data_IF_585242110874
#
_entry.id   IF_585242110874
#
_cell.length_a   1.000
_cell.length_b   1.000
_cell.length_c   1.000
_cell.angle_alpha   90.00
_cell.angle_beta   90.00
_cell.angle_gamma   90.00
#
_symmetry.space_group_name_H-M   'P 1'
#
loop_
_entity.id
_entity.type
_entity.pdbx_description
1 polymer ?
#
# COMPACT_ATOMS: atom_id res chain seq x y z
N UNK A 1 -5.01 -16.43 -85.92
CA UNK A 1 -5.79 -16.77 -84.87
C UNK A 1 -4.67 -16.57 -83.68
N UNK A 2 -4.97 -15.31 -82.92
CA UNK A 2 -4.12 -14.64 -81.77
C UNK A 2 -4.86 -14.54 -81.09
N UNK A 3 -5.45 -14.91 -80.02
CA UNK A 3 -5.71 -14.56 -78.53
C UNK A 3 -5.10 -13.67 -77.73
N UNK A 4 -5.55 -12.84 -77.27
CA UNK A 4 -4.82 -11.55 -76.67
C UNK A 4 -5.22 -11.78 -75.12
N UNK A 5 -4.40 -12.69 -74.10
CA UNK A 5 -5.21 -12.59 -72.79
C UNK A 5 -4.84 -11.26 -71.97
N UNK A 6 -5.42 -10.49 -71.48
CA UNK A 6 -5.29 -9.08 -70.59
C UNK A 6 -5.23 -9.78 -69.24
N UNK A 7 -3.88 -9.31 -68.62
CA UNK A 7 -4.25 -9.49 -67.28
C UNK A 7 -4.68 -8.19 -66.61
N UNK A 8 -5.69 -8.68 -65.89
CA UNK A 8 -6.21 -7.17 -64.62
C UNK A 8 -5.21 -6.98 -63.75
N UNK A 9 -4.76 -6.45 -63.20
CA UNK A 9 -3.92 -5.78 -62.22
C UNK A 9 -4.83 -5.38 -61.47
N UNK A 10 -4.90 -6.24 -60.25
CA UNK A 10 -5.39 -5.67 -59.18
C UNK A 10 -4.80 -5.02 -58.28
N UNK A 11 -5.07 -3.66 -58.06
CA UNK A 11 -4.55 -2.89 -57.05
C UNK A 11 -5.13 -2.91 -55.57
N UNK A 12 -4.32 -3.37 -55.16
CA UNK A 12 -4.71 -3.87 -53.43
C UNK A 12 -4.32 -2.24 -52.51
N UNK A 13 -5.42 -1.47 -52.58
CA UNK A 13 -5.10 -0.35 -51.69
C UNK A 13 -5.15 -0.66 -50.24
N UNK A 14 -4.13 -1.10 -49.19
CA UNK A 14 -3.76 -0.99 -48.10
C UNK A 14 -4.35 0.28 -47.64
N UNK A 15 -5.32 1.08 -47.14
CA UNK A 15 -6.03 1.68 -46.43
C UNK A 15 -5.20 1.33 -45.16
N UNK A 16 -3.52 2.03 -44.65
CA UNK A 16 -3.35 1.94 -43.12
C UNK A 16 -4.27 3.15 -42.65
N UNK A 17 -5.12 2.79 -41.86
CA UNK A 17 -5.90 3.46 -40.66
C UNK A 17 -5.13 3.17 -39.64
N UNK A 18 -4.37 4.73 -39.88
CA UNK A 18 -3.57 5.45 -38.44
C UNK A 18 -4.65 5.58 -37.84
N UNK A 19 -5.11 4.74 -36.50
CA UNK A 19 -5.51 5.26 -35.28
C UNK A 19 -4.42 6.20 -34.47
N UNK A 20 -4.74 7.12 -34.96
CA UNK A 20 -4.65 8.70 -33.63
C UNK A 20 -5.45 8.72 -33.32
N UNK A 21 -4.97 8.20 -31.89
CA UNK A 21 -5.67 8.35 -30.76
C UNK A 21 -5.21 9.62 -30.18
N UNK A 22 -6.38 10.60 -30.94
CA UNK A 22 -6.40 12.17 -30.44
C UNK A 22 -6.84 11.38 -28.73
N UNK A 23 -6.15 12.20 -27.84
CA UNK A 23 -6.54 12.08 -26.83
C UNK A 23 -7.77 13.03 -26.74
N UNK A 24 -8.97 12.16 -26.43
CA UNK A 24 -10.27 13.03 -26.37
C UNK A 24 -10.40 13.78 -24.92
N UNK A 25 -9.71 15.10 -25.04
CA UNK A 25 -10.24 15.83 -23.85
C UNK A 25 -11.69 15.76 -23.71
N UNK A 26 -11.59 15.27 -22.67
CA UNK A 26 -13.19 15.68 -22.00
C UNK A 26 -13.68 16.65 -22.13
N UNK A 27 -14.88 16.61 -23.35
CA UNK A 27 -15.45 17.87 -24.12
C UNK A 27 -16.63 18.59 -23.46
N UNK A 28 -17.05 17.64 -22.22
CA UNK A 28 -17.92 18.14 -21.19
C UNK A 28 -17.26 18.60 -19.82
N UNK A 29 -16.08 18.14 -19.50
CA UNK A 29 -15.06 18.55 -18.14
C UNK A 29 -14.76 20.05 -19.19
N UNK A 30 -14.47 20.35 -20.72
CA UNK A 30 -14.05 21.89 -20.94
C UNK A 30 -14.87 22.94 -20.93
N UNK A 31 -16.12 21.85 -21.49
CA UNK A 31 -17.25 22.61 -21.29
C UNK A 31 -17.46 23.84 -20.07
N UNK A 32 -17.88 22.84 -18.97
CA UNK A 32 -18.01 22.94 -17.67
C UNK A 32 -16.84 23.86 -17.52
N UNK A 33 -15.78 23.95 -17.26
CA UNK A 33 -14.37 24.60 -17.11
C UNK A 33 -14.71 26.00 -17.73
N UNK A 34 -15.35 26.27 -19.15
CA UNK A 34 -15.67 27.47 -19.50
C UNK A 34 -16.66 28.20 -18.83
N UNK A 35 -17.56 27.26 -18.46
CA UNK A 35 -18.79 28.17 -17.73
C UNK A 35 -18.88 28.07 -16.35
N UNK A 36 -18.29 27.39 -16.07
CA UNK A 36 -18.45 27.40 -14.08
C UNK A 36 -17.30 27.94 -13.70
N UNK A 37 -15.99 27.66 -14.58
CA UNK A 37 -13.98 27.88 -13.43
C UNK A 37 -13.72 26.59 -13.01
N UNK A 38 -12.50 27.34 -12.62
CA UNK A 38 -11.60 25.88 -12.31
C UNK A 38 -11.99 25.30 -10.77
N UNK A 39 -12.63 26.45 -10.18
CA UNK A 39 -13.00 26.13 -8.58
C UNK A 39 -14.35 25.57 -8.23
N UNK A 40 -15.31 25.69 -9.49
CA UNK A 40 -16.15 24.52 -9.20
C UNK A 40 -16.17 23.11 -9.99
N UNK A 41 -15.28 22.97 -10.94
CA UNK A 41 -14.87 22.18 -11.69
C UNK A 41 -14.47 21.30 -10.03
N UNK A 42 -13.29 21.83 -9.62
CA UNK A 42 -12.24 21.16 -8.54
C UNK A 42 -13.21 20.58 -7.63
N UNK A 43 -14.13 21.01 -7.49
CA UNK A 43 -15.19 20.83 -6.18
C UNK A 43 -15.80 19.39 -6.50
N UNK A 44 -16.55 19.65 -7.74
CA UNK A 44 -17.15 18.26 -8.48
C UNK A 44 -16.24 17.36 -8.43
N UNK A 45 -14.54 17.07 -9.13
CA UNK A 45 -13.79 16.16 -8.90
C UNK A 45 -13.96 15.35 -7.99
N UNK A 46 -13.32 16.58 -6.77
CA UNK A 46 -13.07 15.90 -5.34
C UNK A 46 -14.60 15.38 -4.86
N UNK A 47 -15.68 15.93 -5.38
CA UNK A 47 -16.79 15.29 -4.39
C UNK A 47 -16.84 13.63 -5.37
N UNK A 48 -16.57 13.64 -6.74
CA UNK A 48 -16.76 12.44 -7.55
C UNK A 48 -15.89 11.14 -6.94
N UNK A 49 -14.34 11.60 -5.91
CA UNK A 49 -13.73 10.50 -5.54
C UNK A 49 -14.42 10.11 -4.58
N UNK A 50 -15.74 11.04 -3.39
CA UNK A 50 -15.70 10.25 -2.54
C UNK A 50 -16.66 9.16 -3.32
N UNK A 51 -16.74 8.78 -4.05
CA UNK A 51 -18.73 8.40 -4.87
C UNK A 51 -17.71 6.80 -4.71
N UNK A 52 -18.03 5.90 -4.13
CA UNK A 52 -17.86 4.01 -3.58
C UNK A 52 -18.19 3.62 -5.79
N UNK A 53 -18.87 3.94 -6.12
CA UNK A 53 -19.33 3.75 -7.89
C UNK A 53 -17.72 3.79 -8.89
N UNK A 54 -17.68 5.07 -9.00
CA UNK A 54 -16.06 5.50 -9.39
C UNK A 54 -15.03 4.43 -9.36
N UNK A 55 -14.84 4.46 -7.84
CA UNK A 55 -13.97 2.90 -7.34
C UNK A 55 -13.88 1.95 -8.06
N UNK A 56 -15.29 1.28 -7.41
CA UNK A 56 -15.36 0.35 -8.01
C UNK A 56 -14.98 -0.13 -9.65
N UNK A 57 -15.45 1.04 -10.40
CA UNK A 57 -15.13 0.64 -11.90
C UNK A 57 -13.39 0.76 -12.03
N UNK A 58 -13.18 2.00 -11.58
CA UNK A 58 -11.55 2.36 -11.62
C UNK A 58 -10.56 0.60 -10.95
N UNK A 59 -11.49 0.54 -10.20
CA UNK A 59 -10.39 -1.11 -9.84
C UNK A 59 -10.82 -2.46 -10.59
N UNK A 60 -11.98 -2.07 -11.40
CA UNK A 60 -12.23 -3.35 -12.34
C UNK A 60 -11.08 -4.72 -12.86
N UNK A 61 -10.36 -3.74 -13.25
CA UNK A 61 -9.33 -4.35 -14.11
C UNK A 61 -7.55 -4.06 -13.30
N UNK A 62 -8.03 -3.79 -12.09
CA UNK A 62 -6.62 -3.60 -11.12
C UNK A 62 -6.70 -5.03 -10.34
N UNK A 63 -5.45 -5.14 -10.57
CA UNK A 63 -4.65 -6.44 -9.21
C UNK A 63 -4.55 -6.04 -7.90
N UNK A 64 -5.39 -6.87 -7.14
CA UNK A 64 -5.38 -6.45 -6.04
C UNK A 64 -5.31 -7.80 -5.15
N UNK A 65 -4.15 -8.29 -5.18
CA UNK A 65 -4.42 -9.78 -4.38
C UNK A 65 -3.70 -9.15 -3.18
N UNK A 66 -3.04 -7.83 -3.11
CA UNK A 66 -1.98 -7.79 -1.81
C UNK A 66 -2.94 -6.28 -1.44
N UNK A 67 -4.15 -5.67 -1.77
CA UNK A 67 -5.09 -4.82 -1.37
C UNK A 67 -4.07 -3.99 -2.44
N UNK A 68 -5.08 -2.72 -2.81
CA UNK A 68 -4.54 -1.60 -4.04
C UNK A 68 -3.41 -0.75 -3.24
N UNK A 69 -2.43 -1.38 -4.44
CA UNK A 69 -1.27 -0.78 -4.60
C UNK A 69 -0.09 0.56 -5.51
N UNK A 70 -0.21 1.44 -5.41
CA UNK A 70 0.50 2.62 -6.52
C UNK A 70 1.94 2.50 -6.66
N UNK A 71 2.75 2.39 -5.05
CA UNK A 71 3.94 2.58 -5.13
C UNK A 71 4.25 1.56 -4.68
N UNK A 72 4.61 0.11 -4.91
CA UNK A 72 5.08 -1.28 -4.58
C UNK A 72 5.65 -2.15 -5.79
N UNK A 73 6.45 -2.15 -6.14
CA UNK A 73 7.19 -3.27 -6.97
C UNK A 73 7.08 -4.47 -6.62
N UNK A 74 7.84 -4.78 -5.65
CA UNK A 74 7.76 -6.33 -4.73
C UNK A 74 7.14 -6.36 -3.99
N UNK A 75 6.31 -7.62 -3.79
CA UNK A 75 5.75 -8.15 -2.41
C UNK A 75 6.79 -9.18 -1.75
N UNK A 76 7.09 -9.66 -0.37
CA UNK A 76 7.89 -10.45 0.04
C UNK A 76 6.71 -10.87 1.30
N UNK A 77 6.00 -11.94 0.79
CA UNK A 77 5.33 -12.93 1.46
C UNK A 77 5.45 -14.01 1.80
N UNK A 78 5.62 -13.41 3.83
CA UNK A 78 6.28 -14.66 4.59
C UNK A 78 5.00 -15.35 5.10
N UNK A 79 5.05 -17.00 4.62
CA UNK A 79 3.77 -17.53 5.42
C UNK A 79 4.64 -18.23 6.28
N UNK A 80 4.18 -18.41 7.41
CA UNK A 80 4.69 -18.88 8.88
C UNK A 80 4.36 -20.35 8.89
N UNK A 81 3.34 -20.92 8.67
CA UNK A 81 2.78 -22.05 8.16
C UNK A 81 3.36 -23.14 7.21
N UNK A 82 3.46 -22.72 6.41
CA UNK A 82 4.45 -23.45 5.10
C UNK A 82 5.92 -23.13 5.42
N UNK A 83 6.51 -22.49 6.34
CA UNK A 83 7.99 -21.56 6.36
C UNK A 83 8.45 -21.31 4.95
N UNK A 84 7.76 -20.75 4.55
CA UNK A 84 7.99 -19.73 3.22
C UNK A 84 7.94 -18.52 2.53
N UNK A 85 9.34 -17.77 2.35
CA UNK A 85 9.19 -16.42 1.55
C UNK A 85 9.09 -16.18 0.69
N UNK A 86 8.22 -16.26 -0.21
CA UNK A 86 7.54 -15.59 -1.67
C UNK A 86 7.72 -14.44 -2.56
N UNK A 87 8.15 -14.19 -3.15
CA UNK A 87 8.59 -12.72 -4.06
C UNK A 87 7.61 -12.75 -5.21
N UNK A 88 6.80 -11.83 -5.32
CA UNK A 88 5.79 -11.54 -6.33
C UNK A 88 6.35 -10.12 -6.74
N UNK A 89 6.47 -10.36 -8.18
CA UNK A 89 7.33 -8.89 -8.75
C UNK A 89 5.87 -8.24 -9.83
N UNK A 90 5.58 -6.81 -9.94
CA UNK A 90 4.24 -6.26 -10.62
C UNK A 90 5.38 -6.55 -12.05
N UNK A 91 4.16 -7.09 -13.46
CA UNK A 91 4.61 -7.13 -14.38
C UNK A 91 3.89 -5.92 -15.17
N UNK A 92 4.57 -5.59 -16.33
CA UNK A 92 4.18 -4.33 -16.96
C UNK A 92 2.46 -3.84 -16.94
N UNK A 93 2.02 -5.45 -16.92
CA UNK A 93 0.08 -4.78 -16.98
C UNK A 93 -0.19 -4.45 -15.48
N UNK A 94 0.90 -4.39 -14.63
CA UNK A 94 0.38 -4.46 -12.96
C UNK A 94 0.10 -5.44 -12.24
N UNK A 95 0.38 -6.66 -12.37
CA UNK A 95 0.00 -7.61 -12.29
C UNK A 95 0.85 -8.57 -11.55
N UNK A 96 0.67 -8.75 -9.92
CA UNK A 96 1.75 -9.78 -9.16
C UNK A 96 2.16 -10.71 -9.54
N UNK A 97 3.05 -11.19 -10.03
CA UNK A 97 3.58 -12.21 -10.28
C UNK A 97 4.69 -13.07 -9.56
N UNK A 98 4.49 -14.59 -9.26
CA UNK A 98 5.27 -14.85 -8.12
C UNK A 98 6.67 -15.01 -9.12
N UNK A 99 7.59 -14.58 -8.53
CA UNK A 99 8.95 -14.86 -8.87
C UNK A 99 9.72 -16.29 -8.46
N UNK A 100 9.72 -16.34 -7.01
CA UNK A 100 10.55 -16.77 -6.70
C UNK A 100 9.68 -17.57 -5.33
N UNK A 101 10.05 -18.39 -4.81
CA UNK A 101 9.54 -19.14 -3.07
C UNK A 101 10.78 -19.76 -2.79
N UNK A 102 10.99 -19.59 -1.74
CA UNK A 102 12.34 -19.83 -0.71
C UNK A 102 11.53 -20.20 0.57
N UNK A 103 12.68 -21.71 0.78
CA UNK A 103 12.03 -22.39 2.42
C UNK A 103 13.00 -21.21 3.26
N UNK A 104 11.84 -20.83 4.26
CA UNK A 104 12.62 -20.13 5.58
C UNK A 104 12.08 -20.50 6.57
N UNK A 105 13.58 -19.27 7.50
CA UNK A 105 13.52 -20.14 9.20
C UNK A 105 12.35 -18.86 9.64
N UNK A 106 11.51 -19.29 10.58
CA UNK A 106 11.03 -18.34 11.33
C UNK A 106 11.13 -18.51 13.04
N UNK A 107 10.57 -17.45 13.48
CA UNK A 107 10.24 -18.16 14.99
C UNK A 107 10.06 -18.93 15.64
N UNK A 108 10.86 -19.58 16.66
CA UNK A 108 10.12 -21.03 17.48
C UNK A 108 8.90 -21.20 17.23
N UNK A 109 8.22 -20.39 18.55
CA UNK A 109 7.22 -20.00 18.63
C UNK A 109 6.13 -19.98 17.59
N UNK A 110 4.93 -20.14 17.53
CA UNK A 110 4.05 -20.03 16.87
C UNK A 110 3.24 -18.61 17.36
N UNK A 111 2.36 -18.46 16.86
CA UNK A 111 1.51 -16.83 16.34
C UNK A 111 2.05 -15.49 16.50
N UNK A 112 1.36 -14.84 16.52
CA UNK A 112 2.38 -13.36 16.46
C UNK A 112 3.07 -12.86 17.47
N UNK A 113 4.05 -12.07 17.39
CA UNK A 113 4.73 -11.53 18.38
C UNK A 113 4.43 -10.31 19.17
N UNK A 114 4.91 -10.47 20.45
CA UNK A 114 4.10 -9.83 21.27
C UNK A 114 4.63 -9.20 22.36
N UNK A 115 6.28 -9.87 22.77
CA UNK A 115 7.05 -9.06 23.83
C UNK A 115 8.46 -9.31 23.35
N UNK A 116 9.31 -8.54 23.92
CA UNK A 116 10.54 -9.22 23.34
C UNK A 116 11.09 -10.67 24.11
N UNK A 117 11.96 -11.39 22.99
CA UNK A 117 12.46 -12.78 23.95
C UNK A 117 11.17 -13.79 23.65
N UNK A 118 10.14 -13.71 23.23
CA UNK A 118 9.03 -14.51 22.96
C UNK A 118 9.54 -15.40 22.20
N UNK A 119 10.82 -15.41 21.16
CA UNK A 119 10.70 -16.41 20.09
C UNK A 119 9.67 -16.15 18.94
N UNK A 120 9.06 -15.49 18.68
CA UNK A 120 8.09 -15.15 17.76
C UNK A 120 8.12 -14.37 16.58
N UNK A 121 7.89 -14.88 15.06
CA UNK A 121 7.80 -13.89 13.85
C UNK A 121 6.99 -12.88 14.22
N UNK A 122 6.66 -11.73 14.19
CA UNK A 122 5.32 -10.66 14.21
C UNK A 122 4.77 -11.49 12.72
N UNK A 123 3.53 -10.74 12.95
CA UNK A 123 2.69 -11.06 11.74
C UNK A 123 2.33 -9.07 11.66
N UNK A 124 1.73 -9.27 9.83
CA UNK A 124 1.77 -7.65 9.77
C UNK A 124 2.48 -7.48 8.33
N UNK A 125 2.42 -5.78 8.76
CA UNK A 125 2.70 -5.46 7.17
C UNK A 125 4.15 -4.43 7.48
N UNK A 126 4.99 -4.72 6.65
CA UNK A 126 6.30 -3.92 6.62
C UNK A 126 6.82 -3.52 5.68
N UNK A 127 8.15 -2.63 6.23
CA UNK A 127 8.83 -2.18 4.73
C UNK A 127 10.26 -2.45 5.07
N UNK A 128 10.82 -2.64 4.13
CA UNK A 128 12.70 -3.08 4.89
C UNK A 128 13.11 -1.52 4.77
N UNK A 129 13.46 -1.36 5.71
CA UNK A 129 14.68 -0.08 6.01
C UNK A 129 15.80 0.29 6.00
N UNK A 130 16.66 -0.75 5.90
CA UNK A 130 18.12 -0.68 5.89
C UNK A 130 18.49 -2.31 5.24
N UNK A 131 19.90 -2.09 4.63
CA UNK A 131 20.38 -3.41 3.98
C UNK A 131 21.74 -3.95 4.92
N UNK A 132 21.89 -4.35 5.73
CA UNK A 132 22.93 -4.33 6.20
C UNK A 132 24.26 -5.99 5.88
N UNK A 133 25.51 -4.93 5.04
CA UNK A 133 26.35 -5.89 4.29
C UNK A 133 28.13 -6.51 5.25
N UNK A 134 28.09 -5.58 6.71
CA UNK A 134 28.93 -6.12 7.32
C UNK A 134 28.01 -6.20 8.50
N UNK A 135 27.94 -7.76 8.41
CA UNK A 135 27.07 -8.31 9.80
C UNK A 135 28.39 -9.50 9.65
N UNK A 136 27.47 -10.10 11.82
CA UNK A 136 27.79 -11.15 12.33
C UNK A 136 28.05 -12.46 11.42
N UNK A 137 28.83 -13.18 11.13
CA UNK A 137 29.06 -14.48 9.94
C UNK A 137 27.73 -15.30 10.03
N UNK A 138 27.43 -15.20 11.57
CA UNK A 138 25.68 -16.06 11.98
C UNK A 138 24.55 -15.66 11.49
N UNK A 139 24.81 -14.69 10.69
CA UNK A 139 23.46 -14.04 10.03
C UNK A 139 24.00 -14.26 8.69
N UNK A 140 24.94 -14.73 8.20
CA UNK A 140 25.08 -15.10 6.76
C UNK A 140 25.44 -13.38 5.92
N UNK A 141 25.83 -13.26 4.58
CA UNK A 141 26.31 -12.87 3.94
C UNK A 141 26.09 -10.99 4.23
N UNK A 142 24.76 -10.99 4.70
CA UNK A 142 24.00 -10.16 4.91
C UNK A 142 22.52 -10.20 5.40
N UNK A 143 21.70 -8.40 5.85
CA UNK A 143 20.29 -8.67 6.36
C UNK A 143 19.88 -7.76 6.01
N UNK A 144 18.31 -7.85 5.82
CA UNK A 144 17.31 -6.98 5.66
C UNK A 144 16.65 -6.46 6.55
N UNK A 145 16.67 -5.34 7.48
CA UNK A 145 16.21 -4.87 8.78
C UNK A 145 14.87 -4.43 8.35
N UNK A 146 13.68 -5.13 8.95
CA UNK A 146 12.26 -4.34 8.40
C UNK A 146 11.96 -3.06 9.54
N UNK A 147 10.53 -2.54 9.72
CA UNK A 147 10.14 -1.75 10.26
C UNK A 147 9.23 -2.02 11.37
N UNK A 148 9.69 -3.38 11.72
CA UNK A 148 8.71 -4.14 13.09
C UNK A 148 10.04 -2.73 14.49
N UNK A 149 8.79 -2.74 15.37
CA UNK A 149 7.83 -2.57 15.41
C UNK A 149 6.93 -1.08 14.41
N UNK A 150 6.16 -1.76 13.60
CA UNK A 150 5.20 -0.58 13.14
C UNK A 150 4.00 0.09 13.55
N UNK A 151 3.41 1.14 12.89
CA UNK A 151 2.51 1.90 14.11
C UNK A 151 1.49 0.77 14.35
N UNK A 152 0.72 0.36 13.94
CA UNK A 152 -0.05 -0.92 14.37
C UNK A 152 0.38 -1.73 15.87
N UNK A 153 1.69 -2.20 15.56
CA UNK A 153 2.59 -3.43 17.12
C UNK A 153 2.62 -2.30 18.15
N UNK A 154 2.96 -0.91 17.74
CA UNK A 154 3.32 0.24 18.94
C UNK A 154 1.60 0.50 19.76
N UNK A 155 0.86 0.59 18.11
CA UNK A 155 -0.73 0.55 19.15
C UNK A 155 -1.31 -0.21 19.89
N UNK A 156 -0.38 -1.90 19.64
CA UNK A 156 -0.98 -3.00 20.36
C UNK A 156 -0.17 -2.84 21.63
N UNK A 157 0.56 -2.02 21.76
CA UNK A 157 1.53 -2.62 22.81
C UNK A 157 2.74 -3.17 23.18
N UNK A 158 2.80 -3.85 21.71
CA UNK A 158 3.78 -4.86 21.38
C UNK A 158 5.07 -4.52 21.72
N UNK A 159 6.46 -5.01 22.18
CA UNK A 159 7.64 -4.89 22.30
C UNK A 159 8.66 -5.69 21.46
N UNK A 160 9.90 -5.13 21.54
CA UNK A 160 11.27 -5.53 20.95
C UNK A 160 11.63 -5.43 20.04
N UNK A 161 12.03 -5.49 18.79
CA UNK A 161 13.01 -4.80 17.81
C UNK A 161 13.69 -5.84 17.01
N UNK A 162 14.67 -5.12 15.89
CA UNK A 162 15.49 -6.41 15.43
C UNK A 162 15.30 -7.36 14.77
N UNK A 163 13.97 -7.43 14.19
CA UNK A 163 12.91 -8.67 13.05
C UNK A 163 13.67 -8.08 11.45
N UNK A 164 14.74 -9.22 11.24
CA UNK A 164 15.61 -9.10 9.80
C UNK A 164 15.06 -10.29 9.08
N UNK A 165 15.38 -10.17 7.63
CA UNK A 165 15.40 -10.89 6.38
C UNK A 165 17.05 -11.50 6.89
N UNK A 166 17.65 -12.83 6.73
CA UNK A 166 19.12 -12.42 6.90
C UNK A 166 19.05 -14.28 6.04
N UNK A 167 20.74 -14.61 6.12
CA UNK A 167 21.18 -15.79 5.87
C UNK A 167 21.19 -16.66 6.62
N UNK A 168 21.78 -17.97 6.22
CA UNK A 168 22.47 -18.87 7.06
C UNK A 168 23.57 -18.41 8.15
N UNK A 169 24.44 -19.07 8.84
CA UNK A 169 25.68 -19.12 9.49
C UNK A 169 26.80 -19.40 8.80
N UNK A 170 27.81 -19.13 8.43
CA UNK A 170 28.93 -19.04 7.16
C UNK A 170 29.47 -20.57 7.55
N UNK A 171 30.11 -20.62 8.96
CA UNK A 171 30.71 -21.79 9.24
C UNK A 171 30.28 -22.57 10.47
N UNK A 172 28.83 -22.78 11.07
CA UNK A 172 28.33 -23.36 11.87
C UNK A 172 26.75 -23.89 11.45
N UNK A 173 26.51 -24.94 12.03
CA UNK A 173 25.47 -25.16 11.92
C UNK A 173 23.98 -24.25 12.94
N UNK A 174 22.87 -24.43 12.32
CA UNK A 174 21.85 -23.58 13.23
C UNK A 174 20.72 -24.50 13.07
N UNK A 175 19.82 -24.52 14.34
CA UNK A 175 18.63 -24.95 14.48
C UNK A 175 17.90 -24.58 13.25
N UNK A 176 16.30 -25.21 13.03
CA UNK A 176 15.70 -25.12 12.18
C UNK A 176 14.63 -23.99 12.48
N UNK A 177 14.56 -23.12 13.55
CA UNK A 177 13.83 -21.66 13.86
C UNK A 177 14.73 -20.69 14.72
N UNK A 178 14.32 -19.66 14.46
CA UNK A 178 14.84 -18.11 14.93
C UNK A 178 14.34 -17.65 16.28
N UNK A 179 15.15 -16.80 16.22
CA UNK A 179 14.07 -16.03 17.73
C UNK A 179 13.90 -14.67 17.27
N UNK A 180 13.15 -15.20 16.26
CA UNK A 180 11.80 -14.20 15.50
C UNK A 180 12.54 -13.05 14.08
N UNK A 181 13.56 -13.34 13.82
CA UNK A 181 13.94 -12.84 12.39
C UNK A 181 13.61 -14.06 11.21
N UNK A 182 13.70 -13.87 9.65
CA UNK A 182 13.14 -14.67 8.54
C UNK A 182 14.43 -15.14 8.25
N UNK A 183 14.74 -16.77 8.37
CA UNK A 183 16.01 -17.11 7.73
C UNK A 183 15.56 -17.56 6.19
N UNK A 184 16.75 -17.26 5.33
CA UNK A 184 16.73 -18.21 4.43
C UNK A 184 18.06 -18.51 3.92
N UNK A 185 18.40 -19.13 3.07
CA UNK A 185 19.47 -19.47 2.26
C UNK A 185 20.50 -18.75 2.00
N UNK A 186 21.30 -18.66 1.97
CA UNK A 186 22.95 -17.50 2.06
C UNK A 186 22.50 -17.10 -0.03
N UNK A 187 22.13 -18.36 -1.05
CA UNK A 187 22.42 -18.70 -2.04
C UNK A 187 21.16 -17.28 -2.35
N UNK A 188 19.73 -17.72 -1.89
CA UNK A 188 18.57 -17.37 -1.94
C UNK A 188 18.48 -15.61 -1.53
N UNK A 189 19.09 -15.30 -0.75
CA UNK A 189 19.60 -14.35 -0.22
C UNK A 189 20.22 -13.36 -1.25
N UNK A 190 21.02 -13.91 -1.70
CA UNK A 190 22.04 -13.12 -2.72
C UNK A 190 21.06 -12.58 -3.88
N UNK A 191 20.35 -13.81 -4.59
CA UNK A 191 19.12 -13.88 -5.76
C UNK A 191 17.79 -12.50 -4.99
N UNK A 192 17.37 -12.74 -3.78
CA UNK A 192 16.67 -11.63 -3.01
C UNK A 192 17.08 -10.55 -3.68
N UNK A 193 18.58 -10.10 -2.98
CA UNK A 193 19.48 -8.57 -2.87
C UNK A 193 19.40 -8.26 -4.54
N UNK A 194 19.43 -9.27 -5.52
CA UNK A 194 19.58 -8.39 -6.92
C UNK A 194 17.98 -7.71 -7.54
N UNK A 195 17.16 -8.69 -6.98
CA UNK A 195 15.79 -7.61 -6.95
C UNK A 195 14.81 -7.03 -6.51
N UNK A 196 15.74 -6.64 -5.17
CA UNK A 196 15.06 -5.76 -3.86
C UNK A 196 15.17 -4.64 -4.16
N UNK A 197 14.02 -3.33 -4.35
CA UNK A 197 14.26 -2.30 -4.11
C UNK A 197 13.67 -1.76 -2.67
N UNK A 198 14.63 -1.27 -2.06
CA UNK A 198 13.96 -1.42 -0.08
C UNK A 198 12.48 0.04 -0.22
N UNK A 199 12.92 0.72 -1.25
CA UNK A 199 11.62 1.63 -0.95
C UNK A 199 10.34 1.48 -1.53
N UNK A 200 10.52 0.40 -2.71
CA UNK A 200 9.68 -0.28 -3.55
C UNK A 200 9.08 -1.64 -3.24
N UNK A 201 9.36 -2.11 -1.89
CA UNK A 201 9.32 -3.72 -1.40
C UNK A 201 8.33 -3.85 -0.73
N UNK A 202 7.31 -4.39 -0.58
CA UNK A 202 6.58 -4.66 0.77
C UNK A 202 6.50 -5.56 1.53
N UNK A 203 6.73 -6.07 2.69
CA UNK A 203 6.99 -7.16 3.66
C UNK A 203 5.28 -7.85 4.41
N UNK A 204 4.82 -8.54 3.92
CA UNK A 204 3.29 -9.04 4.70
C UNK A 204 4.17 -10.20 5.24
N UNK A 205 3.87 -10.67 6.68
CA UNK A 205 4.41 -12.02 7.29
C UNK A 205 2.62 -12.44 7.79
N UNK A 206 2.38 -13.23 7.79
CA UNK A 206 1.38 -14.11 7.74
C UNK A 206 1.67 -15.25 8.48
N UNK A 207 0.69 -15.49 9.73
CA UNK A 207 0.53 -16.84 10.11
C UNK A 207 0.12 -18.06 8.98
N UNK A 208 -0.73 -18.20 8.66
CA UNK A 208 -1.88 -19.35 7.59
C UNK A 208 -1.50 -18.84 6.54
N UNK A 209 -1.52 -17.54 5.55
CA UNK A 209 -2.10 -17.18 4.48
C UNK A 209 -1.73 -16.01 4.24
N UNK A 210 -0.99 -15.59 2.83
CA UNK A 210 -0.36 -14.51 3.04
C UNK A 210 -2.08 -13.92 1.37
N UNK A 211 -2.71 -15.06 1.36
CA UNK A 211 -3.23 -14.96 0.16
C UNK A 211 -4.79 -14.94 0.38
N UNK A 212 -5.03 -14.51 1.53
CA UNK A 212 -6.67 -14.02 1.56
C UNK A 212 -6.85 -12.78 1.13
N UNK A 213 -7.88 -12.90 -0.21
CA UNK A 213 -8.22 -11.84 -1.55
C UNK A 213 -9.86 -11.36 -0.43
N UNK A 214 -9.31 -10.07 -0.46
CA UNK A 214 -10.21 -9.28 0.22
C UNK A 214 -10.79 -8.70 -1.57
N UNK A 215 -12.43 -8.77 -1.06
CA UNK A 215 -13.52 -8.03 -1.63
C UNK A 215 -12.55 -6.61 -2.64
N UNK A 216 -12.63 -6.58 -3.88
CA UNK A 216 -12.50 -5.04 -4.67
C UNK A 216 -13.68 -4.20 -3.83
N UNK A 217 -14.77 -4.89 -3.50
CA UNK A 217 -15.79 -4.01 -3.02
C UNK A 217 -15.54 -3.32 -1.81
N UNK A 218 -14.54 -3.75 -0.60
CA UNK A 218 -13.46 -3.25 0.51
C UNK A 218 -12.85 -2.10 -0.34
N UNK A 219 -12.06 -2.45 -0.86
CA UNK A 219 -10.72 -1.97 -1.40
C UNK A 219 -11.60 -0.30 -1.72
N UNK A 220 -12.33 -0.30 -2.83
CA UNK A 220 -13.67 0.87 -3.52
C UNK A 220 -14.25 1.29 -2.16
N UNK A 221 -14.73 0.98 -1.17
CA UNK A 221 -15.35 1.50 -0.29
C UNK A 221 -14.66 2.43 1.07
N UNK A 222 -13.03 1.50 1.06
CA UNK A 222 -12.19 1.99 1.74
C UNK A 222 -12.05 3.45 0.93
N UNK A 223 -11.42 3.00 0.01
CA UNK A 223 -10.83 4.46 -1.56
C UNK A 223 -11.70 5.75 -1.20
N UNK A 224 -12.85 5.68 -1.37
CA UNK A 224 -13.91 6.64 -1.25
C UNK A 224 -14.21 7.22 -0.22
N UNK A 225 -14.22 6.55 0.73
CA UNK A 225 -13.91 6.94 2.34
C UNK A 225 -12.78 7.96 2.71
N UNK A 226 -11.71 7.29 2.08
CA UNK A 226 -10.42 8.13 2.47
C UNK A 226 -10.36 9.72 1.54
N UNK A 227 -11.37 9.21 0.59
CA UNK A 227 -11.30 10.39 -0.35
C UNK A 227 -12.48 11.28 0.23
N UNK A 228 -13.28 10.83 0.95
CA UNK A 228 -14.56 12.04 1.60
C UNK A 228 -14.38 12.20 3.08
N UNK A 229 -12.93 11.13 3.76
CA UNK A 229 -12.15 12.21 4.58
C UNK A 229 -11.18 13.34 4.23
N UNK A 230 -10.38 13.11 3.18
CA UNK A 230 -9.89 14.34 2.38
C UNK A 230 -11.08 15.40 2.05
N UNK A 231 -11.93 15.24 1.72
CA UNK A 231 -12.79 16.36 0.97
C UNK A 231 -13.65 17.01 1.99
N UNK A 232 -13.57 16.41 3.32
CA UNK A 232 -14.31 16.56 4.50
C UNK A 232 -13.21 17.85 5.05
N UNK A 233 -11.96 17.59 5.11
CA UNK A 233 -10.64 18.16 5.48
C UNK A 233 -10.37 19.76 4.40
N UNK A 234 -9.96 19.37 2.97
CA UNK A 234 -10.68 20.31 2.27
C UNK A 234 -11.48 21.69 2.53
N UNK A 235 -12.57 20.86 2.83
CA UNK A 235 -13.77 21.99 2.92
C UNK A 235 -14.47 22.90 3.89
N UNK A 236 -13.70 22.47 5.27
CA UNK A 236 -13.67 23.05 6.87
C UNK A 236 -14.99 22.06 7.45
N UNK A 237 -15.02 20.98 6.97
CA UNK A 237 -16.01 20.17 7.60
C UNK A 237 -15.55 19.28 8.96
N UNK A 238 -15.97 19.87 9.68
CA UNK A 238 -14.32 19.33 11.45
C UNK A 238 -15.39 18.12 11.65
N UNK A 239 -17.17 18.13 11.61
CA UNK A 239 -17.94 17.30 12.22
C UNK A 239 -17.47 15.93 11.35
N UNK A 240 -17.94 16.28 9.88
CA UNK A 240 -17.42 14.65 8.88
C UNK A 240 -16.24 14.33 8.88
N UNK A 241 -15.12 15.22 9.21
CA UNK A 241 -14.27 14.81 9.31
C UNK A 241 -13.46 13.74 10.68
N UNK A 242 -14.13 14.32 11.74
CA UNK A 242 -14.16 13.90 12.97
C UNK A 242 -14.76 12.51 12.94
N UNK A 243 -15.83 12.37 12.00
CA UNK A 243 -16.69 11.17 12.09
C UNK A 243 -15.79 10.21 11.86
N UNK A 244 -14.78 9.95 10.65
CA UNK A 244 -13.73 9.19 10.46
C UNK A 244 -12.99 8.20 11.35
N UNK A 245 -12.89 9.58 12.56
CA UNK A 245 -11.92 8.71 13.36
C UNK A 245 -12.55 7.60 14.92
N UNK A 246 -11.80 6.90 15.22
CA UNK A 246 -12.15 6.12 15.81
C UNK A 246 -12.49 6.54 17.01
N UNK A 247 -13.41 6.29 18.52
CA UNK A 247 -13.31 6.62 19.99
C UNK A 247 -12.20 6.01 20.77
N UNK A 248 -11.41 5.03 20.40
CA UNK A 248 -10.50 4.64 20.59
C UNK A 248 -9.09 4.87 20.16
N UNK A 249 -9.23 6.56 19.00
CA UNK A 249 -8.13 6.68 17.96
C UNK A 249 -6.82 6.80 19.09
N UNK A 250 -5.74 6.46 18.94
CA UNK A 250 -4.31 7.01 19.33
C UNK A 250 -3.61 7.61 18.39
N UNK A 251 -2.92 8.51 18.37
CA UNK A 251 -2.04 9.43 17.19
C UNK A 251 -0.62 8.47 17.66
N UNK A 252 0.37 8.39 16.86
CA UNK A 252 1.76 7.81 17.16
C UNK A 252 2.41 8.58 18.34
N UNK A 253 2.11 9.35 18.57
CA UNK A 253 2.85 9.99 20.17
C UNK A 253 1.82 10.37 21.16
N UNK A 254 0.57 9.45 21.32
CA UNK A 254 -0.32 9.24 22.50
C UNK A 254 -1.42 9.87 22.31
N UNK A 255 -1.33 11.10 21.82
CA UNK A 255 -2.62 12.04 21.66
C UNK A 255 -3.85 11.38 21.52
N UNK A 256 -4.88 11.31 22.40
CA UNK A 256 -6.13 10.16 22.21
C UNK A 256 -7.20 11.07 21.84
N UNK A 257 -8.41 10.46 21.14
CA UNK A 257 -9.06 11.13 20.65
C UNK A 257 -9.62 12.44 20.76
N UNK A 258 -9.79 12.54 22.24
CA UNK A 258 -9.82 13.63 23.01
C UNK A 258 -9.54 14.78 22.82
N UNK A 259 -8.02 15.00 22.77
CA UNK A 259 -7.07 16.20 22.73
C UNK A 259 -6.73 16.82 21.20
N UNK A 260 -6.81 15.31 20.45
CA UNK A 260 -7.19 15.25 19.13
C UNK A 260 -8.19 15.95 18.60
N UNK A 261 -9.43 15.88 19.20
CA UNK A 261 -10.47 17.03 18.62
C UNK A 261 -10.35 18.34 19.00
N UNK A 262 -9.42 18.63 19.94
CA UNK A 262 -9.19 20.48 20.62
C UNK A 262 -8.75 20.86 19.71
N UNK A 263 -7.29 19.32 18.96
CA UNK A 263 -6.44 20.83 18.49
C UNK A 263 -7.14 20.35 16.99
N UNK A 264 -8.02 19.85 16.15
CA UNK A 264 -7.83 19.46 14.93
C UNK A 264 -9.27 21.11 15.09
N UNK A 265 -9.98 20.79 16.00
CA UNK A 265 -11.05 22.09 16.29
C UNK A 265 -10.49 23.63 15.94
N UNK A 266 -9.03 24.05 16.68
CA UNK A 266 -8.29 25.36 16.48
C UNK A 266 -7.76 25.58 15.01
N UNK A 267 -7.57 24.31 14.27
CA UNK A 267 -7.00 24.22 12.84
C UNK A 267 -8.43 25.00 11.97
N UNK A 268 -9.63 23.95 12.31
CA UNK A 268 -10.58 23.82 11.30
C UNK A 268 -11.51 25.32 11.31
N UNK A 269 -10.90 26.11 12.89
CA UNK A 269 -11.87 27.34 13.07
C UNK A 269 -10.99 28.22 12.30
N UNK A 270 -9.79 28.38 11.56
CA UNK A 270 -8.54 29.29 11.34
C UNK A 270 -9.65 29.70 9.60
N UNK A 271 -10.42 28.88 9.52
CA UNK A 271 -11.06 28.80 8.28
C UNK A 271 -10.12 28.87 6.69
N UNK A 272 -9.04 28.04 6.58
CA UNK A 272 -8.06 28.71 5.82
C UNK A 272 -8.23 27.80 4.46
N UNK A 273 -8.22 28.73 3.10
CA UNK A 273 -8.41 27.62 2.07
C UNK A 273 -7.17 26.41 2.29
N UNK A 274 -7.67 25.44 1.68
CA UNK A 274 -6.64 24.35 1.56
C UNK A 274 -6.70 23.76 0.34
N UNK A 275 -5.40 23.22 0.02
CA UNK A 275 -4.60 22.11 -0.95
C UNK A 275 -4.27 20.94 -0.25
N UNK A 276 -4.99 19.92 -0.50
CA UNK A 276 -4.44 18.60 0.06
C UNK A 276 -4.61 17.56 -1.19
N UNK A 277 -3.07 16.78 -1.63
CA UNK A 277 -2.94 15.94 -2.76
C UNK A 277 -2.71 14.70 -2.21
N UNK A 278 -2.89 13.48 -2.23
CA UNK A 278 -2.37 12.46 -1.67
C UNK A 278 -1.81 11.81 -3.29
N UNK A 279 -0.51 11.37 -3.27
CA UNK A 279 0.00 10.41 -3.69
C UNK A 279 0.58 8.56 -3.36
N UNK A 280 0.86 8.21 -4.63
CA UNK A 280 1.38 6.67 -3.88
C UNK A 280 0.45 6.00 -2.87
N UNK A 281 -0.88 6.19 -3.06
CA UNK A 281 -1.91 5.33 -2.00
C UNK A 281 -1.77 3.98 -2.11
N UNK A 282 -1.59 3.25 -1.00
CA UNK A 282 -1.40 2.20 -0.63
C UNK A 282 -2.68 1.69 0.45
N UNK A 283 -3.86 0.86 0.06
CA UNK A 283 -4.64 0.45 0.64
C UNK A 283 -4.26 -1.10 1.06
N UNK A 284 -3.73 -1.76 2.08
CA UNK A 284 -3.17 -3.04 2.66
C UNK A 284 -4.02 -3.69 3.49
N UNK A 285 -4.74 -4.70 3.04
CA UNK A 285 -5.29 -5.78 4.47
C UNK A 285 -4.14 -6.13 4.99
N UNK A 286 -4.63 -6.09 6.40
CA UNK A 286 -3.81 -6.50 7.84
C UNK A 286 -3.60 -8.11 7.86
N UNK A 287 -3.03 -8.60 8.02
CA UNK A 287 -3.11 -10.24 8.05
C UNK A 287 -3.30 -10.49 9.49
N UNK A 288 -4.26 -11.78 9.71
CA UNK A 288 -4.73 -12.10 11.04
C UNK A 288 -5.54 -11.09 11.56
N UNK A 289 -6.40 -10.33 10.52
CA UNK A 289 -7.45 -9.04 10.83
C UNK A 289 -8.75 -9.63 9.67
N UNK A 290 -9.58 -9.54 10.14
CA UNK A 290 -11.07 -9.47 9.29
C UNK A 290 -11.38 -8.01 8.23
N UNK A 291 -10.79 -6.88 9.14
CA UNK A 291 -11.64 -5.82 8.58
C UNK A 291 -10.43 -4.45 8.52
N UNK A 292 -9.43 -5.15 8.88
CA UNK A 292 -8.29 -4.04 9.58
C UNK A 292 -7.49 -3.77 8.06
N UNK A 293 -7.09 -2.40 7.87
CA UNK A 293 -5.95 -2.01 6.67
C UNK A 293 -4.91 -1.69 7.04
N UNK A 294 -3.88 -1.02 6.83
CA UNK A 294 -2.79 -0.18 6.86
C UNK A 294 -2.74 0.46 5.33
N UNK A 295 -3.38 2.03 5.75
CA UNK A 295 -3.15 2.80 4.09
C UNK A 295 -1.87 3.72 4.48
N UNK A 296 -1.20 4.05 3.57
CA UNK A 296 0.10 4.71 3.17
C UNK A 296 -0.03 5.21 2.55
N UNK A 297 0.29 6.66 1.98
CA UNK A 297 0.46 7.38 1.07
C UNK A 297 1.14 9.11 1.73
N UNK A 298 1.92 9.67 0.02
CA UNK A 298 2.17 10.39 0.85
C UNK A 298 1.56 11.70 0.17
N UNK A 299 1.70 12.50 1.37
CA UNK A 299 0.36 14.29 1.81
C UNK A 299 1.45 15.07 1.11
N UNK A 300 0.54 16.22 0.05
CA UNK A 300 0.93 17.44 0.13
C UNK A 300 -0.16 18.19 0.28
N UNK A 301 0.14 18.91 1.73
CA UNK A 301 -0.40 19.82 2.23
C UNK A 301 -0.14 21.58 2.45
N UNK A 302 -0.86 22.27 1.85
CA UNK A 302 -0.91 23.69 1.66
C UNK A 302 -1.72 24.18 2.39
N UNK A 303 -1.64 25.85 3.42
CA UNK A 303 -2.66 26.55 3.38
C UNK A 303 -1.67 27.54 3.64
N UNK A 304 -2.68 28.65 4.03
CA UNK A 304 -2.30 29.69 4.06
C UNK A 304 -1.00 30.47 4.92
N UNK A 305 -1.12 29.67 5.93
CA UNK A 305 -0.23 29.42 7.51
C UNK A 305 0.70 28.44 7.74
N UNK A 306 0.07 27.60 6.58
CA UNK A 306 1.14 26.25 6.95
C UNK A 306 1.20 25.20 5.65
N UNK A 307 2.69 24.52 5.45
CA UNK A 307 2.42 23.77 4.51
C UNK A 307 3.63 22.73 4.60
N UNK A 308 2.94 21.46 4.30
CA UNK A 308 3.81 20.41 4.55
C UNK A 308 3.70 18.75 3.57
N UNK A 309 4.85 18.61 3.23
CA UNK A 309 5.27 17.12 2.51
C UNK A 309 5.48 15.93 3.00
N UNK A 310 5.20 14.77 3.12
CA UNK A 310 5.82 14.22 3.46
C UNK A 310 4.88 12.52 3.72
N UNK A 311 5.09 11.35 3.67
CA UNK A 311 4.44 9.93 3.78
C UNK A 311 3.68 10.25 5.31
N UNK A 312 2.04 9.72 4.99
CA UNK A 312 1.07 9.62 5.61
C UNK A 312 0.91 7.82 5.94
N UNK A 313 0.50 7.86 7.42
CA UNK A 313 0.30 5.85 8.05
C UNK A 313 -0.83 6.25 8.54
N UNK A 314 -2.10 5.53 8.31
CA UNK A 314 -3.08 5.14 9.10
C UNK A 314 -3.19 4.04 9.08
N UNK A 315 -3.67 3.27 9.99
CA UNK A 315 -4.32 2.11 10.50
C UNK A 315 -5.78 2.66 10.79
N UNK A 316 -6.51 1.80 9.88
CA UNK A 316 -8.24 2.09 9.58
C UNK A 316 -8.68 0.45 10.01
N UNK A 317 -10.09 0.76 10.24
CA UNK A 317 -11.04 -0.78 10.15
C UNK A 317 -12.36 -0.35 9.19
N UNK A 318 -12.85 -0.92 8.62
CA UNK A 318 -13.66 -1.10 7.47
C UNK A 318 -15.14 -1.94 8.48
N UNK A 319 -16.26 -1.00 9.14
CA UNK A 319 -17.00 -1.33 10.05
C UNK A 319 -18.12 -1.18 9.27
N UNK A 320 -19.46 -1.48 9.10
CA UNK A 320 -20.47 -1.02 8.16
C UNK A 320 -20.25 -0.04 6.97
N UNK A 321 -19.47 -0.57 6.28
CA UNK A 321 -18.98 0.20 4.99
C UNK A 321 -18.59 1.48 5.38
N UNK A 322 -17.68 1.71 6.83
CA UNK A 322 -17.30 2.86 7.27
C UNK A 322 -16.14 3.11 7.52
N UNK A 323 -14.86 3.94 7.01
CA UNK A 323 -13.86 3.84 7.32
C UNK A 323 -13.97 4.38 8.70
N UNK A 324 -12.93 3.74 9.86
CA UNK A 324 -12.44 4.48 11.44
C UNK A 324 -11.28 4.15 11.71
N UNK A 325 -10.46 5.40 11.61
CA UNK A 325 -9.29 5.58 11.93
C UNK A 325 -8.67 5.18 13.26
N UNK A 326 -7.74 4.40 13.86
CA UNK A 326 -7.53 3.96 14.60
C UNK A 326 -5.87 4.42 15.15
N UNK A 327 -5.82 4.58 14.42
CA UNK A 327 -4.14 5.43 14.67
C UNK A 327 -3.76 6.20 13.41
N UNK A 328 -2.63 6.92 13.45
CA UNK A 328 -2.04 8.05 12.72
C UNK A 328 -0.50 8.52 12.92
N UNK A 329 0.32 8.04 12.02
CA UNK A 329 1.23 9.13 12.09
C UNK A 329 1.67 9.90 10.94
#
# INVERSE_FOLDING_TARGET
MHSKTSRAFFFLFFLCLFHTSLFAVDTELLTQYRNEGIKNIKQKLDQQLTQKSYWSEYLRNVDTSFGYLESYKNILACDKSTSKLSIYQKDQNGTYKLKEAYNAYTGKNKGDKQTQGDLRTPVGVYCLTKKISKIDSFYGPMAFVTSYPNLFDKYKGKTGQGIWIHGLPLHQKRDKFTKGCIAIHNKNLTCLNSVIDLKRTLLVIDENSVNEKRPKQDLATLLANIFAWRYAWIYNDLDQYLSFYSPKFKRFDGMNFKHFKQYKTRIFNKNEKKSIVFNNINVIPYPDTNNTYKVTFNEQYKSSSFAFHGDKTLIVKLINNKLSIITEQ
#
